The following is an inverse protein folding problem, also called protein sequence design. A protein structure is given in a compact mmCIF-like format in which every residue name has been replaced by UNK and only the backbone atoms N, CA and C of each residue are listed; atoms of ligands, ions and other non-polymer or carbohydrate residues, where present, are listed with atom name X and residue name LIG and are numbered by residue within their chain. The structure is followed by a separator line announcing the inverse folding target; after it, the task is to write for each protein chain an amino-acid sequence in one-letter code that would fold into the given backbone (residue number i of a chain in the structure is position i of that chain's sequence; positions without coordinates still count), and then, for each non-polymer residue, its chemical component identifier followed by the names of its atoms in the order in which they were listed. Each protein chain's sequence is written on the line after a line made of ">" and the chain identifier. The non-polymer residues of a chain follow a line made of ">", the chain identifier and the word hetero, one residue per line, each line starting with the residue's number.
data_IF_854367984953
#
_entry.id   IF_854367984953
#
_cell.length_a   1.000
_cell.length_b   1.000
_cell.length_c   1.000
_cell.angle_alpha   90.00
_cell.angle_beta   90.00
_cell.angle_gamma   90.00
#
_symmetry.space_group_name_H-M   'P 1'
#
loop_
_entity.id
_entity.type
_entity.pdbx_description
1 polymer ?
#
# COMPACT_ATOMS: atom_id res chain seq x y z
N UNK A 1 -11.88 21.15 5.27
CA UNK A 1 -11.12 22.34 4.30
C UNK A 1 -12.28 22.49 3.77
N UNK A 2 -13.49 23.90 2.82
CA UNK A 2 -14.13 24.70 2.63
C UNK A 2 -14.10 23.86 1.00
N UNK A 3 -15.28 23.41 0.47
CA UNK A 3 -15.91 23.04 -0.57
C UNK A 3 -15.23 22.35 -1.30
N UNK A 4 -14.53 22.05 -2.48
CA UNK A 4 -14.24 20.53 -2.86
C UNK A 4 -13.06 20.89 -2.72
N UNK A 5 -12.08 21.32 -1.46
CA UNK A 5 -10.86 21.30 -1.25
C UNK A 5 -10.82 20.05 -0.02
N UNK A 6 -12.42 19.58 0.32
CA UNK A 6 -12.56 18.56 1.17
C UNK A 6 -12.79 16.82 0.49
N UNK A 7 -12.73 16.93 -0.66
CA UNK A 7 -12.74 15.98 -1.87
C UNK A 7 -11.48 14.94 -1.33
N UNK A 8 -10.47 15.18 -0.99
CA UNK A 8 -9.80 14.21 -0.80
C UNK A 8 -8.25 14.94 -0.64
N UNK A 9 -7.46 14.16 -0.87
CA UNK A 9 -5.95 14.65 -1.03
C UNK A 9 -4.80 13.73 -2.16
N UNK A 10 -4.52 14.28 -3.02
CA UNK A 10 -3.50 13.87 -3.89
C UNK A 10 -1.94 13.37 -3.41
N UNK A 11 -0.96 12.55 -3.25
CA UNK A 11 0.09 12.94 -2.31
C UNK A 11 1.09 12.48 -3.28
N UNK A 12 1.86 13.29 -3.66
CA UNK A 12 3.20 12.84 -5.10
C UNK A 12 4.22 13.09 -4.66
N UNK A 13 4.78 12.29 -3.90
CA UNK A 13 6.10 12.31 -3.65
C UNK A 13 7.26 12.85 -4.82
N UNK A 14 7.36 11.73 -5.64
CA UNK A 14 8.10 11.79 -6.63
C UNK A 14 7.78 13.41 -7.37
N UNK A 15 6.90 13.43 -7.47
CA UNK A 15 6.50 15.03 -7.99
C UNK A 15 6.86 16.01 -6.81
N UNK A 16 7.34 16.24 -5.50
CA UNK A 16 7.38 16.51 -4.33
C UNK A 16 6.30 17.46 -3.90
N UNK A 17 4.96 17.26 -4.12
CA UNK A 17 3.67 17.74 -3.24
C UNK A 17 2.71 16.92 -2.92
N UNK A 18 1.62 18.02 -2.23
CA UNK A 18 0.50 17.05 -1.93
C UNK A 18 -0.78 18.37 -2.55
N UNK A 19 -1.47 17.55 -2.64
CA UNK A 19 -2.69 18.59 -3.31
C UNK A 19 -3.83 18.47 -2.74
N UNK A 20 -4.79 19.20 -1.85
CA UNK A 20 -5.95 19.12 -1.75
C UNK A 20 -7.01 19.44 -2.40
N UNK A 21 -8.46 18.64 -2.88
CA UNK A 21 -9.14 18.69 -3.78
C UNK A 21 -9.52 17.51 -4.69
N UNK A 22 -10.00 17.68 -5.63
CA UNK A 22 -10.38 16.66 -6.28
C UNK A 22 -9.79 15.95 -6.98
N UNK A 23 -9.54 14.62 -7.00
CA UNK A 23 -8.22 13.94 -7.79
C UNK A 23 -7.72 14.77 -9.45
N UNK A 24 -6.74 15.16 -9.38
CA UNK A 24 -6.26 15.99 -10.24
C UNK A 24 -5.39 14.65 -11.30
N UNK A 25 -4.41 13.45 -10.74
CA UNK A 25 -3.79 12.58 -11.62
C UNK A 25 -4.77 11.96 -12.55
N UNK A 26 -4.00 10.87 -13.07
CA UNK A 26 -5.26 9.91 -14.04
C UNK A 26 -5.04 8.67 -13.29
N UNK A 27 -6.33 8.17 -12.80
CA UNK A 27 -6.75 7.04 -11.76
C UNK A 27 -6.42 5.89 -13.03
N UNK A 28 -5.76 4.70 -12.14
CA UNK A 28 -5.16 3.55 -12.58
C UNK A 28 -6.11 2.40 -12.32
N UNK A 29 -5.88 2.28 -10.93
CA UNK A 29 -6.68 1.27 -9.68
C UNK A 29 -6.97 1.99 -8.56
N UNK A 30 -7.94 1.36 -7.68
CA UNK A 30 -8.46 1.72 -6.84
C UNK A 30 -9.10 0.82 -5.31
N UNK A 31 -8.25 1.23 -4.32
CA UNK A 31 -9.06 0.20 -3.14
C UNK A 31 -9.87 1.29 -2.53
N UNK A 32 -11.20 0.73 -2.09
CA UNK A 32 -12.07 0.83 -1.05
C UNK A 32 -11.98 0.94 0.36
N UNK A 33 -12.15 1.84 1.26
CA UNK A 33 -11.37 1.59 2.71
C UNK A 33 -10.33 2.47 2.59
N UNK A 34 -10.45 3.42 3.46
CA UNK A 34 -9.31 3.99 3.90
C UNK A 34 -8.93 4.79 5.37
N UNK A 35 -8.06 4.74 6.08
CA UNK A 35 -6.73 4.34 6.33
C UNK A 35 -6.48 2.74 6.04
N UNK A 36 -7.87 2.41 6.25
CA UNK A 36 -7.67 0.60 6.41
C UNK A 36 -8.65 -0.14 5.31
N UNK A 37 -7.88 -1.19 4.81
CA UNK A 37 -8.63 -1.89 3.99
C UNK A 37 -8.17 -3.11 4.21
N UNK A 38 -8.53 -4.52 3.15
CA UNK A 38 -8.19 -5.77 3.10
C UNK A 38 -7.42 -5.77 1.82
N UNK A 39 -5.96 -5.83 2.09
CA UNK A 39 -4.98 -6.34 0.75
C UNK A 39 -4.82 -7.52 0.77
N UNK A 40 -4.13 -8.48 -0.83
CA UNK A 40 -3.87 -9.61 -0.63
C UNK A 40 -2.32 -9.13 -0.51
N UNK A 41 -1.82 -10.43 0.00
CA UNK A 41 -0.06 -10.32 0.35
C UNK A 41 0.96 -11.98 -0.16
N UNK A 42 1.53 -11.31 -1.62
CA UNK A 42 2.58 -12.47 -1.76
C UNK A 42 3.80 -12.18 -1.65
N UNK A 43 4.50 -13.51 -1.02
CA UNK A 43 6.05 -13.54 -0.96
C UNK A 43 6.28 -14.78 -1.95
N UNK A 44 7.50 -13.52 -2.74
CA UNK A 44 8.48 -14.47 -3.89
C UNK A 44 7.55 -14.07 -5.27
N UNK A 45 7.06 -13.03 -5.40
CA UNK A 45 6.42 -12.14 -6.69
C UNK A 45 4.62 -12.49 -6.67
N UNK A 46 4.32 -11.80 -7.47
CA UNK A 46 3.12 -11.69 -8.02
C UNK A 46 2.52 -12.93 -8.61
N UNK A 47 1.86 -13.67 -7.88
CA UNK A 47 0.79 -14.55 -9.11
C UNK A 47 -0.52 -14.70 -8.84
N UNK A 48 -1.76 -13.95 -9.82
CA UNK A 48 -2.73 -14.27 -9.59
C UNK A 48 -3.52 -15.39 -9.17
N UNK A 49 -3.16 -16.82 -9.65
CA UNK A 49 -3.49 -18.07 -9.58
C UNK A 49 -2.97 -18.59 -8.61
N UNK A 50 -2.10 -17.57 -7.62
CA UNK A 50 -0.91 -18.47 -6.37
C UNK A 50 -1.55 -18.18 -5.07
N UNK A 51 -1.02 -19.00 -4.39
CA UNK A 51 -1.59 -18.37 -2.87
C UNK A 51 -0.99 -16.95 -2.56
N UNK A 52 -2.09 -16.88 -1.24
CA UNK A 52 -2.23 -14.93 -0.98
C UNK A 52 -2.60 -15.08 0.66
N UNK A 53 -1.84 -14.25 1.34
CA UNK A 53 -2.35 -13.96 2.51
C UNK A 53 -3.40 -12.66 2.53
N UNK A 54 -4.50 -12.65 2.68
CA UNK A 54 -5.69 -11.55 2.67
C UNK A 54 -5.26 -10.85 4.44
N UNK A 55 -5.05 -10.12 4.55
CA UNK A 55 -4.41 -9.11 5.30
C UNK A 55 -5.19 -7.66 5.84
N UNK A 56 -5.84 -7.26 6.99
CA UNK A 56 -6.31 -6.36 7.36
C UNK A 56 -4.76 -5.31 7.24
N UNK A 57 -4.95 -4.26 6.43
CA UNK A 57 -3.76 -3.33 6.01
C UNK A 57 -4.19 -2.11 6.36
N UNK A 58 -2.57 -0.85 6.38
CA UNK A 58 -3.24 0.00 6.25
C UNK A 58 -1.86 1.04 5.55
N UNK A 59 -2.64 1.84 4.61
CA UNK A 59 -2.03 2.93 4.02
C UNK A 59 -1.50 4.21 4.89
N UNK A 60 -0.16 3.97 4.76
CA UNK A 60 0.48 4.82 6.22
C UNK A 60 1.73 5.44 5.79
N UNK A 61 1.06 6.86 4.97
CA UNK A 61 2.64 7.56 4.21
C UNK A 61 3.70 7.88 5.55
N UNK A 62 3.10 7.94 6.55
CA UNK A 62 4.52 8.09 7.68
C UNK A 62 4.68 6.99 8.00
N UNK A 63 4.57 6.02 8.22
CA UNK A 63 4.81 4.18 7.66
C UNK A 63 6.48 4.00 7.73
N UNK A 64 7.48 4.62 7.63
CA UNK A 64 8.24 4.51 6.84
C UNK A 64 8.86 3.60 6.08
N UNK A 65 9.49 2.16 6.26
CA UNK A 65 9.64 1.05 5.42
C UNK A 65 7.63 -0.18 5.77
N UNK A 66 7.50 0.52 6.44
CA UNK A 66 6.48 -0.62 7.14
C UNK A 66 6.55 -1.75 7.82
N UNK A 67 5.16 -2.39 8.10
CA UNK A 67 5.56 -3.51 8.44
C UNK A 67 4.92 -4.66 8.12
N UNK A 68 5.54 -6.15 8.37
CA UNK A 68 4.99 -7.03 8.05
C UNK A 68 4.76 -7.86 8.37
N UNK A 69 3.54 -8.64 9.14
CA UNK A 69 3.00 -9.78 9.97
C UNK A 69 4.16 -11.14 9.99
N UNK A 70 4.28 -11.25 11.00
CA UNK A 70 5.64 -12.58 10.84
C UNK A 70 5.28 -14.21 10.03
N UNK A 71 3.97 -13.92 10.30
CA UNK A 71 3.45 -14.99 9.69
C UNK A 71 3.43 -15.54 8.41
N UNK A 72 3.20 -14.58 7.55
CA UNK A 72 3.28 -14.51 6.10
C UNK A 72 4.53 -14.94 5.40
N UNK A 73 5.78 -14.67 6.22
CA UNK A 73 6.97 -14.59 5.62
C UNK A 73 7.89 -15.53 5.72
N UNK A 74 6.59 -16.76 6.51
CA UNK A 74 7.27 -18.26 6.20
C UNK A 74 8.77 -18.23 6.40
N UNK A 75 9.41 -17.79 7.20
CA UNK A 75 11.27 -17.96 7.63
C UNK A 75 10.59 -18.47 9.20
N UNK A 76 9.64 -17.89 10.15
CA UNK A 76 9.92 -17.96 11.63
C UNK A 76 10.56 -16.76 12.19
N UNK A 77 10.70 -15.75 11.27
CA UNK A 77 11.33 -14.54 11.76
C UNK A 77 9.93 -14.09 12.85
N UNK A 78 10.11 -12.76 13.66
CA UNK A 78 8.95 -12.28 14.16
C UNK A 78 9.20 -10.65 14.39
N UNK A 79 10.75 -10.35 14.79
CA UNK A 79 11.40 -9.28 14.52
C UNK A 79 12.26 -8.53 13.79
N UNK A 80 12.91 -7.71 13.47
CA UNK A 80 14.07 -7.14 13.02
C UNK A 80 13.24 -6.74 11.31
N UNK A 81 13.65 -6.66 10.20
CA UNK A 81 14.07 -6.37 9.22
C UNK A 81 13.88 -7.74 8.19
N UNK A 82 12.52 -7.65 7.54
CA UNK A 82 12.44 -8.54 6.47
C UNK A 82 13.62 -8.47 5.42
N UNK A 83 14.11 -10.09 5.10
CA UNK A 83 15.63 -10.24 4.41
C UNK A 83 15.46 -9.50 3.08
N UNK A 84 17.06 -9.15 2.96
CA UNK A 84 17.08 -8.10 1.58
C UNK A 84 16.76 -9.38 0.68
N UNK A 85 16.04 -8.72 -0.32
CA UNK A 85 16.11 -10.16 -1.64
C UNK A 85 14.31 -10.47 -1.53
N UNK A 86 13.93 -10.16 -0.34
CA UNK A 86 12.47 -10.71 -0.71
C UNK A 86 11.56 -9.99 -1.41
N UNK A 87 10.86 -10.68 -1.75
CA UNK A 87 9.95 -9.85 -3.40
C UNK A 87 8.72 -10.05 -2.30
N UNK A 88 8.09 -8.64 -2.58
CA UNK A 88 6.56 -8.62 -1.80
C UNK A 88 5.54 -8.25 -2.34
N UNK A 89 4.31 -8.66 -3.18
CA UNK A 89 3.52 -7.99 -3.87
C UNK A 89 2.31 -7.71 -2.97
N UNK A 90 1.56 -6.74 -3.41
CA UNK A 90 0.51 -6.23 -2.95
C UNK A 90 -0.59 -6.12 -3.99
N UNK A 91 -1.46 -6.68 -3.78
CA UNK A 91 -2.60 -6.67 -4.89
C UNK A 91 -4.34 -6.27 -4.35
N UNK A 92 -5.30 -6.07 -4.41
CA UNK A 92 -6.67 -5.84 -4.23
C UNK A 92 -6.77 -7.04 -3.64
N UNK A 93 -8.11 -7.37 -2.85
CA UNK A 93 -8.55 -8.41 -1.90
C UNK A 93 -9.02 -9.33 -3.31
N UNK A 94 -9.11 -9.27 -4.42
CA UNK A 94 -9.53 -10.11 -5.66
C UNK A 94 -8.54 -10.97 -5.71
N UNK A 95 -7.31 -10.44 -5.44
CA UNK A 95 -6.12 -10.84 -6.58
C UNK A 95 -5.75 -11.45 -7.61
N UNK A 96 -6.20 -10.54 -8.16
CA UNK A 96 -6.78 -10.34 -10.07
C UNK A 96 -5.76 -8.70 -10.42
N UNK A 97 -5.91 -8.16 -9.49
CA UNK A 97 -5.37 -6.57 -9.67
C UNK A 97 -4.38 -6.57 -8.67
N UNK A 98 -2.63 -6.19 -9.32
CA UNK A 98 -1.95 -5.98 -8.18
C UNK A 98 -1.95 -4.24 -8.33
N UNK A 99 -1.79 -3.70 -7.17
CA UNK A 99 -1.54 -2.67 -7.00
C UNK A 99 0.19 -2.06 -7.08
N UNK A 100 1.21 -3.07 -6.28
CA UNK A 100 2.51 -2.78 -6.49
C UNK A 100 3.26 -3.96 -5.92
N UNK A 101 4.65 -4.23 -6.46
CA UNK A 101 5.60 -5.07 -5.94
C UNK A 101 6.81 -4.68 -5.87
N UNK A 102 7.66 -5.27 -4.80
CA UNK A 102 8.95 -4.21 -4.76
C UNK A 102 10.29 -6.05 -3.87
N UNK A 103 11.00 -5.69 -4.27
CA UNK A 103 12.09 -6.28 -3.75
C UNK A 103 13.03 -5.71 -3.05
N UNK A 104 13.01 -6.11 -1.19
CA UNK A 104 13.45 -5.55 -0.23
C UNK A 104 15.02 -5.59 -0.39
N UNK A 105 15.43 -4.02 0.24
CA UNK A 105 16.96 -4.35 0.30
C UNK A 105 17.33 -3.92 1.71
N UNK A 106 18.69 -4.25 2.25
CA UNK A 106 19.33 -3.22 3.28
C UNK A 106 18.62 -1.97 3.51
N UNK A 107 18.69 -1.25 3.04
CA UNK A 107 18.24 -0.11 3.37
C UNK A 107 16.54 0.64 3.26
N UNK A 108 15.78 -0.30 2.60
CA UNK A 108 14.02 -0.56 2.15
C UNK A 108 14.22 -2.26 2.71
N UNK A 109 13.50 -2.53 3.64
CA UNK A 109 12.54 -3.13 4.31
C UNK A 109 11.85 -2.97 5.24
N UNK A 110 10.79 -3.85 4.79
CA UNK A 110 9.81 -3.58 6.49
C UNK A 110 9.93 -4.22 7.60
N UNK A 111 9.66 -3.95 8.42
CA UNK A 111 9.74 -4.16 10.32
C UNK A 111 9.12 -5.69 10.22
N UNK A 112 9.39 -6.53 10.23
CA UNK A 112 8.56 -7.88 10.76
C UNK A 112 8.44 -7.74 12.35
N UNK A 113 6.63 -8.01 12.35
CA UNK A 113 6.35 -8.04 13.76
C UNK A 113 5.13 -8.81 13.95
N UNK A 114 4.62 -9.53 15.37
CA UNK A 114 3.48 -10.35 15.61
C UNK A 114 2.38 -9.60 14.86
N UNK A 115 2.18 -8.34 14.95
CA UNK A 115 1.28 -7.63 14.38
C UNK A 115 0.34 -8.05 12.79
N UNK A 116 -1.24 -9.24 13.47
CA UNK A 116 -1.20 -9.59 12.05
C UNK A 116 -1.52 -8.29 10.96
N UNK A 117 -1.35 -6.71 10.68
CA UNK A 117 -1.86 -6.13 10.31
C UNK A 117 -0.83 -6.17 9.44
N UNK A 118 -1.01 -5.30 7.87
CA UNK A 118 0.23 -5.27 7.09
C UNK A 118 0.12 -3.54 7.81
N UNK A 119 1.12 -2.64 7.24
CA UNK A 119 0.98 -1.28 7.12
C UNK A 119 2.22 -1.42 5.87
N UNK A 120 1.41 -0.59 4.76
CA UNK A 120 2.39 -0.10 3.34
C UNK A 120 3.57 0.67 3.57
N UNK A 121 3.90 1.76 5.10
CA UNK A 121 4.94 2.45 4.98
C UNK A 121 5.01 3.33 4.02
N UNK A 122 6.16 4.07 3.29
CA UNK A 122 6.06 5.19 2.55
C UNK A 122 5.91 4.37 1.03
N UNK A 123 5.84 3.22 0.75
CA UNK A 123 6.46 2.01 -0.58
C UNK A 123 5.42 2.51 -1.71
N UNK A 124 4.18 2.80 -1.52
CA UNK A 124 3.62 2.99 -2.61
C UNK A 124 3.31 4.63 -2.97
N UNK A 125 3.20 5.61 -1.53
CA UNK A 125 3.47 6.70 -1.86
C UNK A 125 5.11 7.23 -2.86
N UNK A 126 6.24 6.52 -2.59
CA UNK A 126 6.87 6.44 -2.96
C UNK A 126 7.42 5.90 -5.08
N UNK A 127 6.89 5.30 -5.01
CA UNK A 127 6.29 4.66 -6.35
C UNK A 127 5.83 5.38 -8.15
N UNK A 128 4.87 6.28 -7.21
CA UNK A 128 3.86 7.37 -7.81
C UNK A 128 3.03 8.02 -6.93
N UNK A 129 1.75 9.07 -7.69
CA UNK A 129 0.95 9.86 -7.20
C UNK A 129 -0.17 8.90 -6.82
N UNK A 130 -0.75 8.94 -5.14
CA UNK A 130 -1.59 7.89 -4.38
C UNK A 130 -2.65 9.35 -3.83
N UNK A 131 -3.81 9.48 -4.63
CA UNK A 131 -4.91 9.64 -4.03
C UNK A 131 -5.87 9.26 -2.98
N UNK A 132 -5.81 9.86 -1.82
CA UNK A 132 -7.03 9.76 -1.01
C UNK A 132 -8.20 10.70 -1.09
N UNK A 133 -9.28 9.62 -1.50
CA UNK A 133 -10.36 10.66 -1.22
C UNK A 133 -11.20 10.24 0.15
N UNK A 134 -11.75 11.34 0.08
CA UNK A 134 -12.84 11.65 1.72
C UNK A 134 -14.32 11.13 1.13
N UNK A 135 -14.42 10.36 -0.06
CA UNK A 135 -16.35 9.76 -0.70
C UNK A 135 -16.95 10.35 -0.01
N UNK A 136 -17.77 11.26 -0.81
CA UNK A 136 -19.50 11.52 0.22
C UNK A 136 -19.88 10.34 0.90
N UNK A 137 -19.67 8.88 1.20
CA UNK A 137 -20.66 8.19 1.14
C UNK A 137 -19.96 8.18 3.00
N UNK A 138 -18.98 8.04 3.18
CA UNK A 138 -17.98 8.03 4.40
C UNK A 138 -17.52 6.91 4.57
N UNK A 139 -17.25 6.19 3.55
CA UNK A 139 -15.98 5.63 3.43
C UNK A 139 -14.66 6.03 2.17
N UNK A 140 -13.95 6.22 2.81
CA UNK A 140 -12.72 6.73 2.01
C UNK A 140 -11.92 5.90 1.06
N UNK A 141 -11.44 6.46 0.06
CA UNK A 141 -10.73 5.24 -1.36
C UNK A 141 -9.37 5.29 -1.56
N UNK A 142 -8.31 4.82 -1.46
CA UNK A 142 -7.05 4.90 -1.79
C UNK A 142 -7.08 4.60 -3.81
N UNK A 143 -6.52 5.92 -4.15
CA UNK A 143 -6.76 6.14 -5.97
C UNK A 143 -4.89 5.63 -6.63
N UNK A 144 -4.57 5.04 -6.60
CA UNK A 144 -3.25 4.97 -7.79
C UNK A 144 -3.37 5.46 -8.95
N UNK A 145 -2.41 6.65 -9.10
CA UNK A 145 -2.81 7.53 -10.50
C UNK A 145 -1.32 6.52 -11.37
N UNK A 146 -1.02 5.47 -10.82
CA UNK A 146 0.31 5.00 -11.71
C UNK A 146 -0.09 3.66 -11.71
N UNK A 147 0.56 2.84 -12.92
CA UNK A 147 0.59 1.05 -12.82
C UNK A 147 1.20 0.69 -12.20
N UNK A 148 0.93 0.07 -11.88
CA UNK A 148 1.98 -1.38 -10.79
C UNK A 148 3.31 -1.39 -11.62
N UNK A 149 4.46 -1.64 -10.93
CA UNK A 149 5.67 -1.16 -11.72
C UNK A 149 6.21 -2.78 -11.49
#
# INVERSE_FOLDING_TARGET
>A
MPGQLNEGTLIDIPGGYMQFGPNTGTPITSVTGAPITVLNVQIGGYDPNGGYWSLPSIFDSGGNHGTLPAVILGTGQTTGYAPPGTVISISIHDNQTLLYQYTTTASNSPVVTADPRLNTGLTPFLLGPVYISNNPSGVGTVVFNYPPP
#
